data_IF_157629043286
#
_entry.id   IF_157629043286
#
_cell.length_a   1.000
_cell.length_b   1.000
_cell.length_c   1.000
_cell.angle_alpha   90.00
_cell.angle_beta   90.00
_cell.angle_gamma   90.00
#
_symmetry.space_group_name_H-M   'P 1'
#
loop_
_entity.id
_entity.type
_entity.pdbx_description
1 polymer ?
#
# COMPACT_ATOMS: atom_id res chain seq x y z
N UNK A 1 -9.18 -6.28 -14.20
CA UNK A 1 -8.29 -5.58 -13.23
C UNK A 1 -7.51 -4.51 -13.12
N UNK A 2 -7.82 -3.43 -13.74
CA UNK A 2 -7.83 -1.68 -13.19
C UNK A 2 -8.30 -1.49 -12.05
N UNK A 3 -9.39 -2.22 -11.73
CA UNK A 3 -10.57 -1.96 -10.24
C UNK A 3 -9.00 -2.65 -9.27
N UNK A 4 -8.43 -3.43 -9.72
CA UNK A 4 -7.92 -3.73 -8.12
C UNK A 4 -6.84 -2.97 -7.65
N UNK A 5 -5.92 -2.02 -8.61
CA UNK A 5 -4.98 -1.52 -8.66
C UNK A 5 -5.55 -0.02 -8.08
N UNK A 6 -7.06 -0.05 -8.34
CA UNK A 6 -7.78 1.24 -7.85
C UNK A 6 -7.95 1.23 -6.54
N UNK A 7 -8.65 -0.59 -6.04
CA UNK A 7 -9.36 -0.70 -4.63
C UNK A 7 -7.72 -0.39 -3.59
N UNK A 8 -6.58 -0.95 -3.82
CA UNK A 8 -5.63 -1.11 -3.09
C UNK A 8 -5.15 0.42 -3.08
N UNK A 9 -4.98 1.41 -3.95
CA UNK A 9 -4.75 2.83 -3.89
C UNK A 9 -5.57 3.01 -2.40
N UNK A 10 -6.82 2.81 -2.96
CA UNK A 10 -8.14 3.48 -1.69
C UNK A 10 -7.64 3.28 -0.56
N UNK A 11 -7.78 1.69 -0.20
CA UNK A 11 -7.47 1.48 0.98
C UNK A 11 -6.12 1.77 1.30
N UNK A 12 -5.39 1.99 1.00
CA UNK A 12 -3.67 2.79 1.29
C UNK A 12 -4.39 4.10 2.04
N UNK A 13 -4.81 5.24 1.34
CA UNK A 13 -5.01 6.10 1.42
C UNK A 13 -5.60 6.06 2.62
N UNK A 14 -7.09 5.25 2.79
CA UNK A 14 -7.72 4.99 3.97
C UNK A 14 -6.67 5.14 5.36
N UNK A 15 -6.08 4.13 5.51
CA UNK A 15 -5.15 3.78 6.24
C UNK A 15 -4.36 4.94 6.92
N UNK A 16 -3.63 5.34 5.74
CA UNK A 16 -3.04 6.99 5.98
C UNK A 16 -3.24 7.63 7.13
N UNK A 17 -5.19 8.10 6.25
CA UNK A 17 -5.79 8.86 7.11
C UNK A 17 -6.02 8.62 9.04
N UNK A 18 -6.46 6.96 8.81
CA UNK A 18 -6.50 6.48 10.42
C UNK A 18 -5.29 6.67 10.81
N UNK A 19 -4.22 6.45 10.61
CA UNK A 19 -2.85 6.55 11.42
C UNK A 19 -2.81 7.46 11.41
N UNK A 20 -2.51 9.13 10.34
CA UNK A 20 -2.13 10.39 11.31
C UNK A 20 -3.71 10.54 12.10
N UNK A 21 -4.64 10.27 12.39
CA UNK A 21 -5.75 10.96 13.23
C UNK A 21 -5.38 10.14 14.92
N UNK A 22 -5.16 8.63 14.47
CA UNK A 22 -4.36 7.99 15.76
C UNK A 22 -3.02 8.73 16.06
N UNK A 23 -2.33 9.03 15.53
CA UNK A 23 -0.93 9.81 15.86
C UNK A 23 -1.16 10.84 16.58
N UNK A 24 -2.06 11.82 15.76
CA UNK A 24 -2.52 13.07 16.69
C UNK A 24 -3.16 13.24 17.92
N UNK A 25 -4.70 12.28 18.22
CA UNK A 25 -5.05 11.95 18.93
C UNK A 25 -4.34 11.31 20.57
N UNK A 26 -3.35 10.55 20.18
CA UNK A 26 -2.75 9.86 21.16
C UNK A 26 -1.47 10.56 21.73
N UNK A 27 -1.05 11.55 21.09
CA UNK A 27 0.01 12.36 21.39
C UNK A 27 1.60 12.16 21.85
N UNK A 28 1.29 10.64 21.86
CA UNK A 28 2.48 10.00 22.59
C UNK A 28 3.13 8.82 21.54
N UNK A 29 4.31 9.10 21.45
CA UNK A 29 5.35 8.10 20.57
C UNK A 29 5.08 6.55 20.35
N UNK A 30 4.13 6.46 21.41
CA UNK A 30 4.14 5.08 21.74
C UNK A 30 2.48 4.28 21.73
N UNK A 31 2.12 4.72 21.00
CA UNK A 31 1.20 4.18 20.27
C UNK A 31 0.75 2.43 19.83
N UNK A 32 0.82 1.29 20.41
CA UNK A 32 0.76 0.01 20.23
C UNK A 32 0.27 0.28 18.38
N UNK A 33 -0.95 0.76 18.58
CA UNK A 33 -1.82 1.20 17.38
C UNK A 33 -1.64 1.74 15.93
N UNK A 34 -0.94 2.66 16.76
CA UNK A 34 -0.14 3.42 15.37
C UNK A 34 0.74 2.64 14.75
N UNK A 35 1.75 1.43 15.44
CA UNK A 35 2.59 1.09 15.52
C UNK A 35 1.61 -0.25 14.37
N UNK A 36 1.00 -0.77 14.81
CA UNK A 36 -0.17 -1.98 14.08
C UNK A 36 -0.43 -1.39 12.52
N UNK A 37 -1.15 -0.06 12.46
CA UNK A 37 -1.41 0.43 11.51
C UNK A 37 -0.35 0.97 10.59
N UNK A 38 1.18 1.16 10.99
CA UNK A 38 2.27 1.13 10.17
C UNK A 38 3.03 -0.32 9.24
N UNK A 39 2.55 -1.13 10.14
CA UNK A 39 3.19 -2.14 9.46
C UNK A 39 1.66 -2.79 8.57
N UNK A 40 1.02 -2.36 8.88
CA UNK A 40 -0.23 -3.01 7.86
C UNK A 40 0.00 -2.05 6.73
N UNK A 41 0.30 -0.97 6.31
CA UNK A 41 0.64 0.23 6.13
C UNK A 41 1.98 -0.35 4.48
N UNK A 42 2.70 -0.79 5.30
CA UNK A 42 3.82 -1.19 4.71
C UNK A 42 3.81 -2.39 4.16
N UNK A 43 2.72 -3.55 4.36
CA UNK A 43 2.33 -4.40 3.85
C UNK A 43 2.16 -4.38 2.60
N UNK A 44 0.82 -3.23 2.56
CA UNK A 44 0.07 -3.02 1.23
C UNK A 44 0.78 -2.29 0.06
N UNK A 45 1.76 -1.21 0.68
CA UNK A 45 2.77 -0.59 0.17
C UNK A 45 3.65 -1.98 -0.91
N UNK A 46 3.98 -2.78 -0.17
CA UNK A 46 4.69 -3.75 -0.84
C UNK A 46 4.11 -4.42 -1.86
N UNK A 47 3.12 -4.81 -1.70
CA UNK A 47 2.01 -5.78 -2.18
C UNK A 47 1.72 -4.90 -3.50
N UNK A 48 1.87 -3.68 -3.33
CA UNK A 48 1.24 -2.80 -4.47
C UNK A 48 2.52 -2.62 -5.49
N UNK A 49 3.88 -2.67 -4.88
CA UNK A 49 4.78 -1.86 -5.88
C UNK A 49 5.31 -3.84 -6.54
N UNK A 50 5.17 -5.07 -5.69
CA UNK A 50 5.35 -6.14 -5.94
C UNK A 50 4.45 -6.72 -6.91
N UNK A 51 2.84 -5.71 -7.07
CA UNK A 51 2.09 -6.31 -8.12
C UNK A 51 2.45 -5.29 -9.44
N UNK A 52 2.76 -3.99 -9.44
CA UNK A 52 2.83 -3.76 -10.35
C UNK A 52 4.68 -3.96 -11.10
N UNK A 53 5.80 -4.79 -10.53
CA UNK A 53 6.90 -4.89 -11.07
C UNK A 53 6.60 -6.24 -12.05
N UNK A 54 5.94 -7.28 -11.24
CA UNK A 54 5.23 -8.12 -12.16
C UNK A 54 4.42 -7.76 -13.44
N UNK A 55 3.64 -6.48 -13.65
CA UNK A 55 2.81 -6.41 -14.70
C UNK A 55 3.88 -5.74 -15.59
N UNK A 56 4.88 -5.02 -15.44
CA UNK A 56 5.88 -4.46 -16.04
C UNK A 56 6.62 -5.75 -16.76
N UNK A 57 7.28 -6.49 -15.67
CA UNK A 57 7.75 -7.78 -16.66
C UNK A 57 6.88 -8.56 -17.47
N UNK A 58 5.81 -9.11 -17.17
CA UNK A 58 5.19 -9.35 -18.29
C UNK A 58 4.98 -8.35 -19.89
N UNK A 59 4.70 -7.10 -19.48
CA UNK A 59 4.40 -6.50 -20.22
C UNK A 59 5.90 -5.84 -21.42
N UNK A 60 7.18 -6.61 -20.61
CA UNK A 60 8.69 -6.51 -21.49
C UNK A 60 8.53 -7.90 -22.12
N UNK A 61 8.43 -8.86 -21.78
CA UNK A 61 8.13 -10.47 -22.28
C UNK A 61 7.50 -10.62 -23.65
N UNK A 62 6.06 -9.72 -23.06
CA UNK A 62 4.65 -9.34 -24.47
C UNK A 62 5.87 -9.01 -25.35
N UNK A 63 6.56 -7.79 -25.12
CA UNK A 63 6.78 -7.14 -26.48
C UNK A 63 8.23 -7.40 -26.77
N UNK A 64 8.93 -8.36 -26.27
CA UNK A 64 10.29 -9.28 -26.66
C UNK A 64 10.05 -10.15 -27.39
N UNK A 65 8.55 -10.52 -27.70
CA UNK A 65 8.14 -11.66 -28.51
C UNK A 65 7.43 -11.48 -30.12
N UNK A 66 7.72 -10.03 -30.40
CA UNK A 66 7.73 -9.98 -31.36
C UNK A 66 8.52 -9.14 -32.54
#
# INVERSE_FOLDING_TARGET
MTHMTRSLSHEINKLKIELYETLDLEKTLNGHRAYLLSLKLDKLIYEYYTGLSKRVQKNVEANMNY
#
